data_IF_328118218835
#
_entry.id   IF_328118218835
#
_cell.length_a   1.000
_cell.length_b   1.000
_cell.length_c   1.000
_cell.angle_alpha   90.00
_cell.angle_beta   90.00
_cell.angle_gamma   90.00
#
_symmetry.space_group_name_H-M   'P 1'
#
loop_
_entity.id
_entity.type
_entity.pdbx_description
1 polymer ?
#
# COMPACT_ATOMS: atom_id res chain seq x y z
N UNK A 1 29.19 12.47 -8.90
CA UNK A 1 28.27 12.11 -8.68
C UNK A 1 27.47 10.98 -9.49
N UNK A 2 27.11 9.60 -9.27
CA UNK A 2 26.47 8.62 -10.31
C UNK A 2 24.75 9.21 -10.10
N UNK A 3 24.16 9.96 -11.05
CA UNK A 3 22.76 10.01 -11.01
C UNK A 3 22.06 8.10 -10.50
N UNK A 4 22.69 7.11 -10.77
CA UNK A 4 21.71 6.01 -10.19
C UNK A 4 21.62 6.20 -9.31
N UNK A 5 23.03 6.28 -7.91
CA UNK A 5 22.72 6.67 -6.55
C UNK A 5 21.82 7.57 -6.19
N UNK A 6 21.24 8.60 -6.63
CA UNK A 6 20.28 9.48 -6.37
C UNK A 6 19.36 8.95 -6.30
N UNK A 7 19.03 8.54 -7.33
CA UNK A 7 17.65 7.91 -7.75
C UNK A 7 16.96 6.93 -6.67
N UNK A 8 18.33 6.04 -6.38
CA UNK A 8 17.96 4.79 -5.53
C UNK A 8 17.94 5.10 -4.30
N UNK A 9 18.54 5.95 -3.90
CA UNK A 9 18.67 7.01 -2.53
C UNK A 9 17.10 7.58 -2.36
N UNK A 10 16.37 7.90 -3.57
CA UNK A 10 15.48 8.83 -3.45
C UNK A 10 14.36 7.28 -3.25
N UNK A 11 13.85 6.21 -4.00
CA UNK A 11 13.34 5.56 -3.90
C UNK A 11 13.33 4.77 -2.63
N UNK A 12 13.74 4.54 -1.72
CA UNK A 12 14.06 4.06 -0.66
C UNK A 12 13.63 4.89 0.59
N UNK A 13 13.97 6.27 0.29
CA UNK A 13 13.77 7.38 1.05
C UNK A 13 11.83 7.26 0.81
N UNK A 14 11.42 7.28 0.13
CA UNK A 14 9.93 7.01 -0.58
C UNK A 14 9.14 5.95 0.20
N UNK A 15 9.60 4.92 -0.18
CA UNK A 15 9.39 3.43 0.62
C UNK A 15 9.63 3.65 1.88
N UNK A 16 10.41 3.70 2.38
CA UNK A 16 10.35 3.91 3.97
C UNK A 16 9.75 5.01 4.50
N UNK A 17 9.38 6.08 3.70
CA UNK A 17 7.81 6.93 4.53
C UNK A 17 6.77 6.55 4.60
N UNK A 18 6.31 5.59 3.52
CA UNK A 18 5.21 4.90 3.37
C UNK A 18 5.19 3.78 4.21
N UNK A 19 6.59 2.94 4.91
CA UNK A 19 6.09 2.16 5.53
C UNK A 19 6.15 2.55 6.72
N UNK A 20 6.44 4.01 7.30
CA UNK A 20 6.31 4.49 7.84
C UNK A 20 5.22 5.39 8.58
N UNK A 21 4.14 5.55 7.75
CA UNK A 21 3.19 6.34 7.80
C UNK A 21 1.76 4.69 8.06
N UNK A 22 2.02 3.83 7.21
CA UNK A 22 1.04 2.56 7.69
C UNK A 22 1.50 1.88 9.08
N UNK A 23 2.90 1.77 9.77
CA UNK A 23 2.87 1.11 10.93
C UNK A 23 2.56 2.43 12.13
N UNK A 24 2.66 4.03 11.87
CA UNK A 24 2.15 4.67 13.07
C UNK A 24 0.27 4.47 12.67
N UNK A 25 -0.29 4.25 11.59
CA UNK A 25 -1.76 4.17 11.08
C UNK A 25 -2.00 2.87 11.93
N UNK A 26 -1.90 1.80 11.64
CA UNK A 26 -1.64 0.69 12.24
C UNK A 26 -1.44 0.47 14.18
N UNK A 27 -0.73 0.80 14.34
CA UNK A 27 -0.57 1.16 15.48
C UNK A 27 -0.86 2.45 16.62
N UNK A 28 -1.77 3.27 15.69
CA UNK A 28 -2.98 4.12 16.31
C UNK A 28 -4.10 3.36 16.65
N UNK A 29 -4.19 2.12 15.90
CA UNK A 29 -6.03 1.55 15.57
C UNK A 29 -5.21 0.31 16.82
N UNK A 30 -4.02 0.05 16.89
CA UNK A 30 -4.00 -1.11 17.94
C UNK A 30 -4.21 -0.77 19.05
N UNK A 31 -3.61 0.50 19.39
CA UNK A 31 -3.83 1.04 21.09
C UNK A 31 -5.27 1.63 20.97
N UNK A 32 -6.27 2.26 19.60
CA UNK A 32 -7.56 2.25 20.06
C UNK A 32 -8.46 0.85 20.63
N UNK A 33 -7.78 0.00 19.89
CA UNK A 33 -8.47 -1.39 20.33
C UNK A 33 -8.46 -2.35 21.51
N UNK A 34 -7.31 -1.91 22.16
CA UNK A 34 -6.60 -2.16 23.64
C UNK A 34 -7.02 -1.60 24.71
N UNK A 35 -7.53 -0.19 24.51
CA UNK A 35 -8.46 0.61 24.85
C UNK A 35 -10.06 0.26 25.12
N UNK A 36 -10.62 -0.49 24.28
CA UNK A 36 -12.05 -0.89 24.29
C UNK A 36 -12.22 0.23 23.51
N UNK A 37 -11.83 1.11 22.14
CA UNK A 37 -12.56 2.09 21.63
C UNK A 37 -12.82 1.54 20.30
N UNK A 38 -13.94 2.08 19.74
CA UNK A 38 -14.11 1.79 18.29
C UNK A 38 -13.16 2.83 17.60
N UNK A 39 -12.15 1.70 16.47
CA UNK A 39 -11.27 2.41 15.71
C UNK A 39 -12.31 2.35 14.33
N UNK A 40 -12.44 3.56 13.98
CA UNK A 40 -13.52 3.41 12.54
C UNK A 40 -12.42 4.24 11.50
N UNK A 41 -10.98 4.48 11.70
CA UNK A 41 -10.50 5.56 11.25
C UNK A 41 -9.98 4.55 9.76
N UNK A 42 -9.61 5.13 8.74
CA UNK A 42 -9.13 4.87 7.60
C UNK A 42 -7.93 5.41 7.11
N UNK A 43 -6.99 4.67 6.72
CA UNK A 43 -5.63 4.91 6.65
C UNK A 43 -5.58 6.28 5.45
N UNK A 44 -5.40 7.32 5.73
CA UNK A 44 -5.23 8.76 4.62
C UNK A 44 -6.71 9.24 4.25
N UNK A 45 -7.80 8.64 4.56
CA UNK A 45 -9.24 9.21 4.21
C UNK A 45 -9.15 10.58 3.77
N UNK A 46 -8.34 11.67 4.42
CA UNK A 46 -8.59 13.13 3.96
C UNK A 46 -7.56 13.10 2.44
N UNK A 47 -6.89 12.15 2.26
CA UNK A 47 -5.94 12.23 1.16
C UNK A 47 -6.68 11.58 -0.23
N UNK A 48 -7.84 10.64 -0.19
CA UNK A 48 -8.44 10.11 -1.17
C UNK A 48 -8.36 10.87 -2.33
N UNK A 49 -7.87 10.23 -3.59
CA UNK A 49 -8.79 10.78 -5.04
C UNK A 49 -9.87 10.03 -5.54
N UNK A 50 -10.09 11.09 -6.51
CA UNK A 50 -10.50 9.74 -7.74
C UNK A 50 -9.94 9.25 -8.58
N UNK A 51 -10.57 8.18 -9.09
CA UNK A 51 -9.33 8.01 -10.13
C UNK A 51 -9.31 8.18 -11.09
N UNK A 52 -9.75 9.06 -11.76
CA UNK A 52 -9.89 10.04 -12.89
C UNK A 52 -8.88 11.37 -12.77
N UNK A 53 -8.33 11.57 -11.46
CA UNK A 53 -7.07 12.41 -11.06
C UNK A 53 -5.90 11.55 -11.07
N UNK A 54 -5.99 10.69 -11.45
CA UNK A 54 -4.28 9.67 -11.63
C UNK A 54 -3.95 9.93 -13.29
N UNK A 55 -2.20 9.89 -13.14
CA UNK A 55 -2.18 9.69 -14.80
C UNK A 55 -2.12 8.08 -15.04
N UNK A 56 -1.76 8.26 -16.09
CA UNK A 56 -2.49 6.77 -16.72
C UNK A 56 -2.14 5.55 -16.36
N UNK A 57 -0.27 5.34 -15.77
CA UNK A 57 -0.27 4.11 -15.23
C UNK A 57 -1.06 3.75 -13.80
N UNK A 58 -0.84 4.98 -13.05
CA UNK A 58 -1.91 4.72 -11.56
C UNK A 58 -3.19 4.05 -12.23
N UNK A 59 -3.70 4.85 -12.99
CA UNK A 59 -4.87 4.76 -13.12
C UNK A 59 -5.28 3.12 -13.63
N UNK A 60 -4.22 3.07 -14.86
CA UNK A 60 -3.94 1.26 -15.57
C UNK A 60 -3.87 0.46 -13.77
N UNK A 61 -3.31 0.57 -12.96
CA UNK A 61 -3.13 -0.24 -11.93
C UNK A 61 -4.29 0.01 -11.02
N UNK A 62 -4.78 0.78 -10.81
CA UNK A 62 -6.48 1.28 -9.98
C UNK A 62 -7.16 0.03 -10.62
N UNK A 63 -7.47 0.44 -12.16
CA UNK A 63 -8.15 -0.37 -13.08
C UNK A 63 -8.12 -1.77 -12.68
N UNK A 64 -7.13 -2.52 -13.05
CA UNK A 64 -6.17 -3.43 -12.54
C UNK A 64 -6.92 -4.37 -11.45
N UNK A 65 -6.83 -3.62 -10.44
CA UNK A 65 -7.15 -4.14 -9.00
C UNK A 65 -8.64 -3.86 -9.01
N UNK A 66 -9.51 -3.00 -9.01
CA UNK A 66 -10.51 -2.58 -9.28
C UNK A 66 -11.17 -4.37 -9.94
N UNK A 67 -11.16 -3.97 -10.93
CA UNK A 67 -11.85 -5.56 -11.94
C UNK A 67 -11.65 -7.08 -11.27
N UNK A 68 -10.28 -6.84 -10.52
CA UNK A 68 -9.70 -8.37 -9.99
C UNK A 68 -9.98 -8.61 -8.56
N UNK A 69 -10.43 -7.42 -8.22
CA UNK A 69 -10.56 -7.49 -6.40
C UNK A 69 -12.11 -6.72 -5.83
N UNK A 70 -12.38 -5.95 -6.49
CA UNK A 70 -13.61 -5.04 -5.91
C UNK A 70 -14.91 -5.12 -7.02
N UNK A 71 -14.79 -5.70 -8.28
CA UNK A 71 -15.46 -6.32 -9.01
C UNK A 71 -15.86 -7.78 -8.56
N UNK A 72 -14.81 -8.71 -8.38
CA UNK A 72 -14.98 -9.86 -8.10
C UNK A 72 -15.42 -9.96 -6.44
N UNK A 73 -16.01 -8.87 -5.47
CA UNK A 73 -16.33 -8.84 -4.31
C UNK A 73 -15.17 -9.82 -3.02
N UNK A 74 -14.30 -9.58 -3.17
CA UNK A 74 -13.54 -9.87 -2.08
C UNK A 74 -12.58 -9.37 -1.73
N UNK A 75 -12.45 -7.73 -1.77
CA UNK A 75 -11.70 -6.39 -1.11
C UNK A 75 -12.13 -5.07 -1.68
N UNK A 76 -11.40 -4.00 -1.44
CA UNK A 76 -11.75 -2.70 -2.18
C UNK A 76 -10.34 -2.55 -2.26
N UNK A 77 -10.67 -1.56 -3.18
CA UNK A 77 -9.49 -0.57 -3.85
C UNK A 77 -9.75 0.44 -3.77
N UNK A 78 -8.17 1.64 -3.27
CA UNK A 78 -8.62 3.09 -2.98
C UNK A 78 -7.10 3.80 -3.48
N UNK A 79 -7.17 4.93 -4.18
CA UNK A 79 -6.45 5.97 -4.97
C UNK A 79 -5.99 7.12 -3.73
N UNK A 80 -4.83 6.90 -3.37
CA UNK A 80 -4.72 8.21 -2.56
C UNK A 80 -3.25 9.41 -2.73
N UNK A 81 -3.38 10.70 -2.61
CA UNK A 81 -2.62 11.38 -2.86
C UNK A 81 -2.17 12.10 -1.81
N UNK A 82 -0.39 11.76 -1.34
CA UNK A 82 0.49 12.17 -0.31
C UNK A 82 1.50 12.99 -0.64
N UNK A 83 2.10 14.22 -0.24
CA UNK A 83 3.10 14.56 -0.09
C UNK A 83 4.31 13.82 0.62
N UNK A 84 5.48 13.08 -0.15
CA UNK A 84 6.79 12.40 0.56
C UNK A 84 8.01 13.08 -0.22
N UNK A 85 8.87 13.64 0.81
CA UNK A 85 10.14 14.23 -0.16
C UNK A 85 9.49 15.46 -0.34
N UNK A 86 9.02 16.40 -0.45
CA UNK A 86 8.47 17.25 -1.05
C UNK A 86 7.74 17.13 -2.58
N UNK A 87 7.48 15.65 -2.61
CA UNK A 87 6.60 15.47 -4.26
C UNK A 87 5.66 15.06 -3.77
N UNK A 88 4.79 15.29 -4.95
CA UNK A 88 3.17 14.29 -4.60
C UNK A 88 3.79 12.73 -5.36
N UNK A 89 2.65 11.91 -4.44
CA UNK A 89 2.98 10.49 -4.87
C UNK A 89 1.76 10.05 -4.88
N UNK A 90 0.95 9.44 -5.66
CA UNK A 90 0.38 8.44 -5.93
C UNK A 90 -0.24 6.84 -5.93
N UNK A 91 -0.95 6.63 -4.47
CA UNK A 91 -1.07 5.51 -3.81
C UNK A 91 -2.07 4.28 -4.67
N UNK A 92 -1.88 3.34 -4.78
CA UNK A 92 -2.95 2.59 -5.43
C UNK A 92 -2.77 2.05 -4.14
N UNK A 93 -4.05 1.59 -2.86
CA UNK A 93 -3.94 0.96 -1.78
C UNK A 93 -5.16 -0.14 -2.36
N UNK A 94 -5.19 -1.32 -1.72
CA UNK A 94 -5.92 -2.53 -2.15
C UNK A 94 -5.71 -3.34 -0.67
N UNK A 95 -7.15 -3.59 -0.01
CA UNK A 95 -7.52 -4.37 0.90
C UNK A 95 -8.68 -5.35 0.89
N UNK A 96 -7.66 -6.80 0.56
CA UNK A 96 -9.05 -7.75 0.70
C UNK A 96 -9.72 -8.10 1.90
N UNK A 97 -10.47 -9.10 2.03
CA UNK A 97 -11.50 -9.19 3.10
C UNK A 97 -10.48 -10.18 4.45
N UNK A 98 -9.70 -11.03 4.30
CA UNK A 98 -8.56 -11.24 4.67
C UNK A 98 -7.23 -10.05 5.07
N UNK A 99 -7.33 -8.84 5.19
CA UNK A 99 -6.51 -7.90 5.62
C UNK A 99 -5.06 -7.56 5.04
N UNK A 100 -4.53 -8.42 4.25
CA UNK A 100 -3.79 -8.46 3.28
C UNK A 100 -4.27 -7.38 2.14
N UNK A 101 -2.98 -7.54 0.94
CA UNK A 101 -3.35 -6.41 -0.03
C UNK A 101 -2.11 -5.86 -0.85
N UNK A 102 -2.37 -4.91 -1.58
CA UNK A 102 -1.44 -4.32 -2.63
C UNK A 102 -1.37 -3.32 -2.57
N UNK A 103 0.09 -2.39 -2.90
CA UNK A 103 0.10 -1.02 -2.77
C UNK A 103 0.91 -1.19 -3.51
N UNK A 104 0.74 -0.23 -4.70
CA UNK A 104 1.82 0.65 -5.94
C UNK A 104 2.06 2.14 -5.59
N UNK A 105 2.95 2.64 -5.20
CA UNK A 105 3.62 3.68 -5.34
C UNK A 105 3.88 4.37 -6.73
N UNK A 106 3.47 5.63 -7.25
CA UNK A 106 3.66 6.41 -8.23
C UNK A 106 4.29 7.73 -8.37
N UNK A 107 5.19 8.27 -8.44
CA UNK A 107 5.53 9.67 -8.78
C UNK A 107 4.50 10.40 -9.63
N UNK A 108 4.47 11.75 -9.05
CA UNK A 108 3.64 12.97 -10.26
C UNK A 108 3.52 12.87 -11.73
N UNK A 109 4.59 11.75 -12.15
CA UNK A 109 4.76 11.45 -14.11
C UNK A 109 4.21 10.64 -14.27
N UNK A 110 3.43 9.92 -13.08
CA UNK A 110 3.37 8.11 -13.24
C UNK A 110 4.35 7.51 -13.25
N UNK A 111 5.72 7.61 -12.97
CA UNK A 111 6.70 6.74 -12.79
C UNK A 111 6.44 6.05 -11.44
N UNK A 112 7.04 4.53 -11.58
CA UNK A 112 6.25 3.78 -10.41
C UNK A 112 7.70 3.24 -9.74
N UNK A 113 7.55 3.89 -8.49
CA UNK A 113 8.16 4.31 -7.43
C UNK A 113 8.52 2.25 -6.92
N UNK A 114 7.32 2.06 -6.26
CA UNK A 114 7.37 0.54 -6.14
C UNK A 114 6.35 -0.29 -5.87
N UNK A 115 6.18 -1.49 -6.06
CA UNK A 115 5.10 -1.92 -5.47
C UNK A 115 5.64 -3.47 -4.56
N UNK A 116 4.25 -3.29 -3.77
CA UNK A 116 4.14 -3.83 -2.91
C UNK A 116 3.14 -5.30 -2.31
N UNK A 117 3.41 -6.09 -2.06
CA UNK A 117 2.22 -7.32 -0.76
C UNK A 117 2.38 -6.50 -0.30
N UNK A 118 1.07 -6.19 0.89
CA UNK A 118 1.05 -6.06 2.42
C UNK A 118 -0.01 -7.07 3.24
N UNK A 119 0.38 -6.64 4.61
CA UNK A 119 -0.36 -7.42 5.54
C UNK A 119 -0.65 -6.74 6.73
N UNK A 120 -1.49 -6.14 7.03
CA UNK A 120 -1.64 -4.70 7.91
C UNK A 120 -0.74 -3.80 7.53
N UNK A 121 0.33 -3.52 8.55
CA UNK A 121 1.42 -2.57 8.59
C UNK A 121 2.47 -3.17 7.80
N UNK A 122 2.60 -4.52 7.42
CA UNK A 122 3.94 -5.14 6.89
C UNK A 122 3.96 -4.71 5.59
N UNK A 123 4.91 -4.23 4.83
CA UNK A 123 5.00 -4.17 3.58
C UNK A 123 6.12 -4.88 2.48
N UNK A 124 5.88 -6.32 1.81
CA UNK A 124 7.18 -6.39 1.12
C UNK A 124 7.26 -6.39 -0.56
N UNK A 125 7.93 -5.49 -0.79
CA UNK A 125 8.20 -4.27 -1.66
C UNK A 125 9.08 -5.71 -3.03
N UNK A 126 8.52 -5.65 -3.98
CA UNK A 126 9.08 -6.42 -5.47
C UNK A 126 9.09 -5.67 -6.16
N UNK A 127 8.83 -6.68 -7.64
CA UNK A 127 8.44 -6.59 -9.16
C UNK A 127 6.94 -6.14 -9.29
N UNK A 128 6.11 -5.51 -9.50
CA UNK A 128 5.24 -4.94 -9.92
C UNK A 128 4.07 -5.95 -10.72
N UNK A 129 5.46 -7.05 -11.70
CA UNK A 129 4.34 -7.61 -12.89
C UNK A 129 4.21 -9.41 -11.50
N UNK A 130 4.96 -9.61 -10.89
CA UNK A 130 5.09 -10.54 -10.15
C UNK A 130 4.43 -10.40 -9.09
N UNK A 131 3.87 -9.10 -8.39
CA UNK A 131 3.15 -9.10 -6.83
C UNK A 131 1.57 -9.13 -7.75
N UNK A 132 1.29 -8.23 -9.21
CA UNK A 132 0.01 -8.62 -9.65
C UNK A 132 -0.31 -9.60 -10.23
N UNK A 133 0.83 -11.16 -10.45
CA UNK A 133 0.24 -11.91 -10.73
C UNK A 133 -0.44 -12.82 -8.87
N UNK A 134 0.36 -12.53 -7.85
CA UNK A 134 -0.40 -12.88 -7.11
C UNK A 134 -1.90 -12.76 -7.25
N UNK A 135 -2.09 -11.45 -7.33
CA UNK A 135 -3.99 -11.62 -6.82
C UNK A 135 -4.93 -12.71 -7.62
N UNK A 136 -4.42 -13.25 -8.54
CA UNK A 136 -4.72 -14.66 -9.17
C UNK A 136 -4.59 -15.52 -8.57
N UNK A 137 -2.92 -15.79 -7.65
CA UNK A 137 -3.05 -17.33 -6.68
C UNK A 137 -3.80 -17.06 -5.65
N UNK A 138 -3.35 -15.96 -4.94
CA UNK A 138 -3.64 -15.28 -3.88
C UNK A 138 -2.48 -16.00 -2.71
N UNK A 139 -1.48 -16.45 -3.66
CA UNK A 139 0.17 -16.68 -2.88
C UNK A 139 0.31 -15.58 -1.96
N UNK A 140 0.62 -15.97 -0.94
CA UNK A 140 0.87 -14.80 0.24
C UNK A 140 2.72 -15.25 0.20
N UNK A 141 3.23 -13.80 0.52
CA UNK A 141 4.76 -13.89 -0.26
C UNK A 141 5.08 -14.43 1.56
N UNK A 142 6.72 -15.30 1.37
CA UNK A 142 7.61 -16.13 2.08
C UNK A 142 8.02 -14.87 3.44
N UNK A 143 8.27 -13.55 3.01
CA UNK A 143 8.92 -12.26 2.81
C UNK A 143 8.25 -11.48 3.60
N UNK A 144 6.65 -12.34 3.72
CA UNK A 144 5.78 -11.24 4.44
C UNK A 144 5.36 -12.45 6.24
N UNK A 145 6.09 -12.13 7.08
CA UNK A 145 5.84 -13.65 8.30
C UNK A 145 4.83 -12.53 8.91
N UNK A 146 3.29 -13.00 9.32
CA UNK A 146 2.33 -12.31 9.80
C UNK A 146 2.43 -12.57 11.22
N UNK A 147 3.12 -13.15 11.86
CA UNK A 147 3.73 -13.22 13.67
C UNK A 147 4.40 -11.65 13.87
N UNK A 148 4.79 -11.25 12.91
CA UNK A 148 5.92 -10.23 12.77
C UNK A 148 4.73 -8.43 13.00
N UNK A 149 3.62 -9.01 13.18
CA UNK A 149 2.39 -7.99 12.93
C UNK A 149 2.69 -7.12 14.72
N UNK A 150 1.56 -6.12 14.41
CA UNK A 150 1.29 -6.01 16.44
C UNK A 150 0.28 -6.70 16.68
N UNK A 151 -0.62 -7.24 15.86
CA UNK A 151 -1.90 -7.87 16.12
C UNK A 151 -1.32 -9.20 16.75
N UNK A 152 -0.33 -9.60 17.23
CA UNK A 152 0.51 -11.39 17.36
C UNK A 152 -1.13 -12.01 18.29
N UNK A 153 -1.45 -13.16 17.11
CA UNK A 153 -2.62 -13.39 18.23
C UNK A 153 -2.10 -14.23 19.63
N UNK A 154 -2.93 -14.04 20.56
CA UNK A 154 -2.56 -14.46 21.99
C UNK A 154 -2.86 -16.46 21.51
N UNK A 155 -1.71 -17.37 21.65
CA UNK A 155 -2.13 -18.55 21.29
C UNK A 155 -2.91 -19.25 23.07
#
# INVERSE_FOLDING_TARGET
>A
MNLNNYSESRVNKIRGAIEAQLLDYWQQLYNEYIEDGDADAEIWEEREIEAEQLADKPQTAYQFYRETVEMEDWGSVRAYRTELEGEAIDIIYVVTDGDDGWLEAYDAQGNLIGAARRYIELLAWGNVEDLRGQVKTLEFPAELDKNATLWQEEE
#
